data_IF_797821735912
#
_entry.id   IF_797821735912
#
_cell.length_a   1.000
_cell.length_b   1.000
_cell.length_c   1.000
_cell.angle_alpha   90.00
_cell.angle_beta   90.00
_cell.angle_gamma   90.00
#
_symmetry.space_group_name_H-M   'P 1'
#
loop_
_entity.id
_entity.type
_entity.pdbx_description
1 polymer ?
#
# COMPACT_ATOMS: atom_id res chain seq x y z
N UNK A 1 35.70 21.71 -33.12
CA UNK A 1 34.16 21.67 -32.70
C UNK A 1 33.97 20.39 -31.95
N UNK A 2 33.99 18.83 -33.06
CA UNK A 2 33.19 18.14 -32.52
C UNK A 2 33.80 17.46 -30.85
N UNK A 3 34.38 17.23 -30.59
CA UNK A 3 35.32 17.25 -29.06
C UNK A 3 34.17 18.05 -28.29
N UNK A 4 34.39 19.65 -28.29
CA UNK A 4 33.43 20.41 -27.11
C UNK A 4 31.97 20.10 -26.48
N UNK A 5 32.08 19.60 -28.10
CA UNK A 5 29.91 19.05 -28.28
C UNK A 5 29.97 18.07 -27.08
N UNK A 6 31.17 17.06 -27.07
CA UNK A 6 30.87 15.52 -26.34
C UNK A 6 31.16 16.28 -25.20
N UNK A 7 31.74 16.77 -24.92
CA UNK A 7 32.06 17.96 -23.51
C UNK A 7 30.71 18.34 -22.79
N UNK A 8 30.27 18.82 -23.91
CA UNK A 8 29.09 19.67 -23.18
C UNK A 8 27.64 18.84 -23.13
N UNK A 9 27.82 17.33 -23.71
CA UNK A 9 26.87 16.23 -23.42
C UNK A 9 27.26 15.80 -22.41
N UNK A 10 28.29 15.21 -21.76
CA UNK A 10 28.73 14.68 -20.94
C UNK A 10 28.51 15.41 -19.21
N UNK A 11 28.71 17.14 -19.52
CA UNK A 11 28.56 17.99 -18.57
C UNK A 11 26.84 18.60 -17.74
N UNK A 12 25.43 18.02 -19.02
CA UNK A 12 24.70 18.05 -18.83
C UNK A 12 23.45 17.08 -18.33
N UNK A 13 24.70 15.14 -18.37
CA UNK A 13 23.81 14.82 -17.81
C UNK A 13 23.77 14.31 -16.62
N UNK A 14 24.29 15.01 -15.07
CA UNK A 14 23.60 14.88 -13.69
C UNK A 14 22.73 15.99 -13.22
N UNK A 15 21.97 16.48 -14.41
CA UNK A 15 20.95 17.11 -14.05
C UNK A 15 19.54 16.77 -14.10
N UNK A 16 19.22 15.20 -14.51
CA UNK A 16 18.40 14.44 -14.41
C UNK A 16 17.89 14.15 -12.89
N UNK A 17 17.26 14.77 -12.55
CA UNK A 17 16.26 14.95 -11.10
C UNK A 17 15.57 13.69 -12.09
N UNK A 18 15.62 12.13 -11.50
CA UNK A 18 14.69 11.49 -11.78
C UNK A 18 13.77 11.93 -10.66
N UNK A 19 12.41 12.26 -11.29
CA UNK A 19 11.13 12.90 -10.68
C UNK A 19 10.91 11.99 -9.46
N UNK A 20 11.19 12.66 -8.34
CA UNK A 20 10.84 11.49 -6.69
C UNK A 20 10.14 10.68 -6.73
N UNK A 21 8.58 11.15 -7.53
CA UNK A 21 7.53 11.05 -6.72
C UNK A 21 6.58 10.74 -8.42
N UNK A 22 6.10 9.63 -7.97
CA UNK A 22 5.21 8.71 -9.00
C UNK A 22 3.93 10.29 -8.90
N UNK A 23 3.13 10.33 -10.52
CA UNK A 23 2.37 11.01 -10.25
C UNK A 23 1.09 10.32 -11.79
N UNK A 24 -0.02 9.95 -10.52
CA UNK A 24 -1.01 9.27 -11.27
C UNK A 24 -1.91 9.86 -12.32
N UNK A 25 -1.12 9.79 -14.10
CA UNK A 25 -1.85 10.81 -14.51
C UNK A 25 -3.08 10.86 -15.37
N UNK A 26 -3.64 9.64 -15.25
CA UNK A 26 -5.34 9.33 -15.44
C UNK A 26 -6.33 9.87 -14.78
N UNK A 27 -6.97 9.93 -15.72
CA UNK A 27 -8.23 10.96 -15.46
C UNK A 27 -9.10 10.08 -14.35
N UNK A 28 -9.43 10.70 -13.49
CA UNK A 28 -10.40 10.09 -12.16
C UNK A 28 -12.22 10.33 -12.81
N UNK A 29 -12.48 9.10 -12.28
CA UNK A 29 -14.08 9.23 -12.70
C UNK A 29 -14.80 10.04 -11.91
N UNK A 30 -16.25 9.83 -12.16
CA UNK A 30 -17.29 10.71 -11.89
C UNK A 30 -17.30 10.60 -9.86
N UNK A 31 -16.88 9.38 -9.70
CA UNK A 31 -17.15 8.80 -8.02
C UNK A 31 -16.11 9.12 -7.44
N UNK A 32 -16.32 10.31 -6.58
CA UNK A 32 -15.63 10.09 -5.05
C UNK A 32 -14.79 8.62 -4.78
N UNK A 33 -14.01 7.95 -4.20
CA UNK A 33 -13.21 6.87 -3.38
C UNK A 33 -13.00 6.39 -2.27
N UNK A 34 -13.62 5.58 -1.38
CA UNK A 34 -14.25 5.27 -0.54
C UNK A 34 -13.24 3.82 -0.01
N UNK A 35 -12.33 3.48 0.79
CA UNK A 35 -11.58 2.08 1.38
C UNK A 35 -11.52 1.90 2.64
N UNK A 36 -12.43 0.79 2.83
CA UNK A 36 -12.68 -0.37 3.79
C UNK A 36 -11.77 -1.17 3.91
N UNK A 37 -10.84 -1.21 5.24
CA UNK A 37 -10.47 -2.61 5.33
C UNK A 37 -11.29 -3.80 6.15
N UNK A 38 -11.19 -5.17 5.70
CA UNK A 38 -11.88 -6.12 6.17
C UNK A 38 -10.86 -7.33 6.74
N UNK A 39 -10.47 -7.19 7.84
CA UNK A 39 -10.12 -8.84 8.74
C UNK A 39 -10.68 -9.63 8.96
N UNK A 40 -10.33 -10.64 8.25
CA UNK A 40 -10.99 -11.97 8.92
C UNK A 40 -9.83 -12.57 8.92
N UNK A 41 -10.91 -14.49 9.26
CA UNK A 41 -9.55 -15.35 9.62
C UNK A 41 -10.67 -16.52 8.61
N UNK A 42 -10.18 -17.09 8.04
CA UNK A 42 -10.62 -17.88 7.12
C UNK A 42 -10.24 -19.34 8.20
N UNK A 43 -11.43 -20.60 8.81
CA UNK A 43 -11.11 -21.30 9.71
C UNK A 43 -11.13 -22.43 9.05
N UNK A 44 -11.25 -22.67 7.39
CA UNK A 44 -11.48 -23.62 6.88
C UNK A 44 -9.95 -23.94 5.96
N UNK A 45 -8.97 -23.32 6.45
CA UNK A 45 -7.74 -22.95 5.55
C UNK A 45 -6.66 -23.49 7.01
N UNK A 46 -5.80 -24.27 7.69
CA UNK A 46 -4.35 -24.21 8.17
C UNK A 46 -3.70 -22.88 7.39
N UNK A 47 -2.98 -22.07 8.46
CA UNK A 47 -1.93 -21.08 8.01
C UNK A 47 -0.78 -21.90 9.16
N UNK A 48 0.31 -22.45 8.60
CA UNK A 48 1.78 -22.74 9.66
C UNK A 48 2.69 -21.04 8.78
N UNK A 49 3.27 -20.82 9.62
CA UNK A 49 4.28 -19.50 8.40
C UNK A 49 5.17 -20.20 8.30
N UNK A 50 5.63 -20.62 6.67
CA UNK A 50 6.59 -20.59 7.39
C UNK A 50 8.21 -20.51 7.66
N UNK A 51 8.83 -21.24 8.30
CA UNK A 51 10.31 -19.73 8.67
C UNK A 51 10.96 -19.49 7.37
N UNK A 52 11.70 -18.48 7.68
CA UNK A 52 12.02 -17.99 6.57
C UNK A 52 13.49 -18.70 6.07
N UNK A 53 12.91 -19.82 4.66
CA UNK A 53 14.05 -20.19 4.13
C UNK A 53 15.34 -18.89 3.38
N UNK A 54 15.46 -18.29 3.66
CA UNK A 54 16.01 -16.89 2.82
C UNK A 54 16.71 -15.88 3.97
N UNK A 55 17.87 -15.74 4.38
CA UNK A 55 18.47 -14.81 5.26
C UNK A 55 18.09 -13.13 5.16
N UNK A 56 17.83 -12.99 3.45
CA UNK A 56 17.46 -11.55 3.32
C UNK A 56 16.57 -10.56 3.93
N UNK A 57 15.15 -11.62 4.20
CA UNK A 57 13.89 -11.04 4.13
C UNK A 57 13.47 -10.74 5.41
N UNK A 58 14.08 -10.34 6.28
CA UNK A 58 14.18 -10.20 7.64
C UNK A 58 12.39 -10.05 7.83
N UNK A 59 11.48 -10.99 8.36
CA UNK A 59 10.23 -11.03 9.32
C UNK A 59 9.78 -9.47 9.85
N UNK A 60 9.32 -8.77 8.78
CA UNK A 60 8.56 -7.46 9.43
C UNK A 60 7.64 -7.82 10.23
N UNK A 61 6.70 -8.97 10.30
CA UNK A 61 6.14 -9.55 11.18
C UNK A 61 6.58 -10.96 12.16
N UNK A 62 6.13 -10.63 13.41
CA UNK A 62 6.98 -11.33 14.36
C UNK A 62 6.69 -12.78 14.03
N UNK A 63 7.80 -13.76 14.26
CA UNK A 63 7.44 -15.44 14.35
C UNK A 63 6.52 -16.04 15.50
N UNK A 64 5.74 -14.70 16.29
CA UNK A 64 5.24 -15.06 17.55
C UNK A 64 3.93 -15.45 16.83
N UNK A 65 3.27 -16.45 17.83
CA UNK A 65 1.88 -16.62 18.17
C UNK A 65 0.72 -15.46 17.48
N UNK A 66 0.40 -15.27 16.85
CA UNK A 66 -1.26 -14.08 16.81
C UNK A 66 -2.16 -14.25 18.06
N UNK A 67 -1.92 -13.60 19.14
CA UNK A 67 -2.29 -13.47 20.21
C UNK A 67 -3.84 -13.97 20.50
N UNK A 68 -4.45 -13.82 19.78
CA UNK A 68 -6.12 -13.89 19.52
C UNK A 68 -6.64 -14.48 17.83
N UNK A 69 -5.52 -15.12 17.23
CA UNK A 69 -5.92 -15.84 16.28
C UNK A 69 -6.43 -17.38 16.52
N UNK A 70 -7.91 -17.91 16.06
CA UNK A 70 -8.00 -19.44 16.29
C UNK A 70 -6.59 -19.96 16.04
N UNK A 71 -6.19 -21.19 16.68
CA UNK A 71 -5.22 -22.25 16.49
C UNK A 71 -5.42 -22.62 15.27
N UNK A 72 -3.93 -22.22 13.73
CA UNK A 72 -4.07 -22.42 12.34
C UNK A 72 -5.39 -22.08 11.37
N UNK A 73 -6.14 -20.87 11.81
CA UNK A 73 -7.19 -20.17 10.96
C UNK A 73 -6.09 -19.19 10.01
N UNK A 74 -6.01 -19.01 8.70
CA UNK A 74 -5.78 -18.09 7.81
C UNK A 74 -6.28 -17.35 7.44
N UNK A 75 -5.34 -16.20 8.83
CA UNK A 75 -5.62 -14.14 8.05
C UNK A 75 -6.11 -14.47 6.69
N UNK A 76 -6.70 -13.66 6.59
CA UNK A 76 -7.39 -12.43 5.08
C UNK A 76 -7.38 -11.32 6.21
N UNK A 77 -6.05 -10.14 4.98
CA UNK A 77 -6.92 -8.69 4.82
C UNK A 77 -7.49 -8.55 3.49
N UNK A 78 -8.53 -7.59 3.38
CA UNK A 78 -9.22 -7.48 2.38
C UNK A 78 -9.17 -6.05 2.16
N UNK A 79 -8.84 -5.20 0.72
CA UNK A 79 -8.76 -3.84 1.23
C UNK A 79 -9.89 -3.21 -0.19
N UNK A 80 -11.11 -3.00 0.37
CA UNK A 80 -12.07 -2.99 -0.47
C UNK A 80 -12.28 -1.57 -1.13
N UNK A 81 -11.71 -0.97 -2.44
CA UNK A 81 -11.95 0.77 -2.92
C UNK A 81 -13.49 -0.10 -3.30
N UNK A 82 -14.30 1.27 -3.56
CA UNK A 82 -15.52 1.70 -3.57
C UNK A 82 -15.91 2.70 -3.89
N UNK A 83 -17.23 3.09 -5.07
CA UNK A 83 -17.39 4.19 -5.11
C UNK A 83 -18.04 4.97 -4.33
N UNK A 84 -17.95 6.25 -4.04
CA UNK A 84 -17.95 7.06 -2.79
C UNK A 84 -18.93 8.49 -3.25
N UNK A 85 -19.76 8.71 -2.31
CA UNK A 85 -20.45 10.00 -2.46
C UNK A 85 -19.72 11.67 -1.58
N UNK A 86 -19.11 10.93 -0.80
CA UNK A 86 -18.52 11.95 0.10
C UNK A 86 -17.04 11.56 0.33
N UNK A 87 -16.61 12.98 0.57
CA UNK A 87 -14.82 12.25 0.75
C UNK A 87 -14.91 13.07 2.35
N UNK A 88 -14.56 12.09 3.24
CA UNK A 88 -14.25 12.48 4.88
C UNK A 88 -13.32 11.68 5.23
N UNK A 89 -11.76 12.12 5.68
CA UNK A 89 -10.88 11.67 6.06
C UNK A 89 -10.06 10.71 5.12
N UNK A 90 -9.83 12.05 3.91
CA UNK A 90 -8.63 11.65 2.87
C UNK A 90 -7.38 10.32 3.29
N UNK A 91 -7.16 9.07 2.96
CA UNK A 91 -6.16 8.38 3.45
C UNK A 91 -4.80 9.18 2.74
N UNK A 92 -3.28 8.79 3.51
CA UNK A 92 -1.99 9.02 2.83
C UNK A 92 -1.76 7.68 2.40
N UNK A 93 -0.37 7.97 1.79
CA UNK A 93 0.45 5.89 1.12
C UNK A 93 0.54 5.81 2.52
N UNK A 94 1.53 6.63 3.89
CA UNK A 94 1.82 5.99 5.25
C UNK A 94 0.51 5.35 5.68
N UNK A 95 -0.70 5.31 5.59
CA UNK A 95 -2.02 4.51 6.19
C UNK A 95 -2.03 3.27 5.55
N UNK A 96 -1.52 3.25 3.71
CA UNK A 96 -1.47 1.90 2.99
C UNK A 96 -0.33 1.15 3.57
N UNK A 97 1.06 1.62 3.68
CA UNK A 97 2.08 1.22 4.44
C UNK A 97 1.76 0.32 5.92
N UNK A 98 0.98 1.22 6.35
CA UNK A 98 0.11 0.18 8.15
C UNK A 98 -0.79 -0.43 7.62
N UNK A 99 -0.90 -0.68 6.51
CA UNK A 99 -1.41 -1.92 5.78
C UNK A 99 -1.18 -3.02 5.60
N UNK A 100 0.17 -2.76 5.21
CA UNK A 100 1.25 -3.66 4.90
C UNK A 100 1.80 -4.58 6.28
N UNK A 101 1.63 -4.08 7.65
CA UNK A 101 2.35 -4.57 8.51
C UNK A 101 1.33 -5.32 8.90
N UNK A 102 -0.06 -4.99 9.35
CA UNK A 102 -0.86 -5.44 9.86
C UNK A 102 -1.75 -6.75 8.90
N UNK A 103 -0.84 -7.31 7.70
CA UNK A 103 -1.47 -8.24 7.03
C UNK A 103 -1.69 -9.87 7.42
N UNK A 104 -1.23 -9.96 8.91
CA UNK A 104 -1.06 -11.44 9.31
C UNK A 104 -1.80 -10.60 10.97
N UNK A 105 -0.93 -9.97 11.27
CA UNK A 105 -1.80 -9.94 12.75
C UNK A 105 -2.52 -8.55 12.81
N UNK A 106 -3.73 -9.11 13.11
CA UNK A 106 -4.77 -7.72 13.26
C UNK A 106 -4.53 -6.42 14.72
N UNK A 107 -4.16 -7.33 15.40
CA UNK A 107 -4.26 -6.69 16.89
C UNK A 107 -2.87 -5.69 17.35
N UNK A 108 -1.78 -5.37 16.39
CA UNK A 108 -0.94 -4.49 16.75
C UNK A 108 -1.63 -3.24 17.43
N UNK A 109 -0.99 -2.53 18.58
CA UNK A 109 -1.83 -1.84 18.86
C UNK A 109 -1.01 -0.35 17.69
N UNK A 110 -1.99 1.04 17.73
CA UNK A 110 -1.07 1.84 17.03
C UNK A 110 -0.02 2.07 16.72
N UNK A 111 0.46 2.72 17.98
CA UNK A 111 1.93 3.01 18.26
C UNK A 111 2.82 2.03 17.61
N UNK A 112 2.54 0.49 18.05
CA UNK A 112 3.53 -0.37 17.30
C UNK A 112 3.28 -0.40 15.79
N UNK A 113 2.03 -0.44 15.22
CA UNK A 113 1.72 -0.51 13.64
C UNK A 113 2.59 0.54 12.68
N UNK A 114 2.42 1.67 13.33
CA UNK A 114 3.26 2.63 13.32
C UNK A 114 4.68 2.66 13.65
N UNK A 115 4.94 1.70 14.16
CA UNK A 115 6.85 1.66 14.29
C UNK A 115 7.39 0.93 13.65
N UNK A 116 6.43 -0.44 13.09
CA UNK A 116 6.73 -1.52 12.24
C UNK A 116 6.58 -0.98 10.69
N UNK A 117 6.01 0.19 10.59
CA UNK A 117 5.38 0.72 9.46
C UNK A 117 6.98 1.88 9.01
N UNK A 118 7.56 2.00 10.09
CA UNK A 118 8.46 3.28 9.89
C UNK A 118 9.85 2.08 9.75
N UNK A 119 9.91 0.92 10.28
CA UNK A 119 10.85 0.27 9.94
C UNK A 119 10.56 -0.81 8.34
N UNK A 120 9.98 -0.73 8.19
CA UNK A 120 9.18 -1.15 6.90
C UNK A 120 9.89 0.31 5.63
N UNK A 121 9.55 1.19 5.82
CA UNK A 121 10.21 1.93 5.20
C UNK A 121 11.75 2.01 4.80
N UNK A 122 12.23 1.48 6.02
CA UNK A 122 13.48 1.51 6.07
C UNK A 122 14.45 0.44 4.83
N UNK A 123 13.31 -0.36 4.23
CA UNK A 123 13.38 -1.49 3.79
C UNK A 123 13.84 -1.26 2.27
N UNK A 124 12.76 0.09 1.73
CA UNK A 124 12.91 1.09 0.24
C UNK A 124 14.11 1.32 0.24
N UNK A 125 14.34 1.78 -1.11
CA UNK A 125 15.70 2.41 -1.56
C UNK A 125 15.36 4.07 -1.54
N UNK A 126 14.55 4.23 -0.68
CA UNK A 126 14.38 5.68 -0.43
C UNK A 126 15.24 6.21 0.35
N UNK A 127 15.37 7.63 0.04
CA UNK A 127 16.41 9.05 1.11
C UNK A 127 15.02 9.04 2.02
N UNK A 128 15.63 9.77 3.14
CA UNK A 128 14.24 10.46 4.43
C UNK A 128 14.15 11.22 4.12
N UNK A 129 14.03 12.16 2.74
CA UNK A 129 13.21 13.08 2.27
C UNK A 129 11.87 12.65 1.40
N UNK A 130 12.57 11.45 0.88
CA UNK A 130 11.26 11.19 -0.08
C UNK A 130 10.33 10.04 0.87
N UNK A 131 10.95 9.35 1.82
CA UNK A 131 9.65 8.46 3.09
C UNK A 131 9.01 9.47 3.58
N UNK A 132 9.35 11.39 3.90
CA UNK A 132 8.84 11.43 4.91
C UNK A 132 7.45 12.39 3.55
N UNK A 133 7.95 12.27 2.43
CA UNK A 133 6.91 13.25 1.18
C UNK A 133 5.89 12.04 1.00
N UNK A 134 6.91 11.07 0.49
CA UNK A 134 5.91 9.59 0.25
C UNK A 134 4.27 9.36 1.92
N UNK A 135 5.03 9.34 2.62
CA UNK A 135 4.30 9.01 4.25
C UNK A 135 2.68 9.78 4.17
N UNK A 136 3.17 11.08 3.52
CA UNK A 136 1.92 12.39 3.49
C UNK A 136 1.43 12.58 2.43
N UNK A 137 1.86 11.66 1.34
CA UNK A 137 0.96 11.69 0.07
C UNK A 137 -0.80 11.38 -0.06
N UNK A 138 -1.82 12.26 -0.37
CA UNK A 138 -2.64 12.03 0.13
C UNK A 138 -3.37 11.12 -0.80
N UNK A 139 -3.87 10.52 -1.04
CA UNK A 139 -4.36 9.32 -2.20
C UNK A 139 -6.58 9.72 -2.39
N UNK A 140 -6.80 9.44 -3.50
CA UNK A 140 -8.21 9.79 -3.87
C UNK A 140 -9.14 8.73 -2.88
N UNK A 141 -8.47 7.78 -2.54
CA UNK A 141 -9.79 7.55 -1.09
C UNK A 141 -9.67 7.90 0.33
N UNK A 142 -10.59 7.95 0.58
CA UNK A 142 -11.24 7.83 2.07
C UNK A 142 -11.52 6.86 2.93
N UNK A 143 -11.04 7.14 4.14
CA UNK A 143 -11.80 5.89 5.22
C UNK A 143 -13.20 5.78 5.48
N UNK A 144 -13.61 4.40 5.09
CA UNK A 144 -14.87 4.38 5.72
C UNK A 144 -15.56 5.53 5.25
N UNK A 145 -15.48 6.01 4.23
CA UNK A 145 -16.59 7.09 3.11
C UNK A 145 -17.90 6.31 2.80
N UNK A 146 -18.84 7.52 3.22
CA UNK A 146 -20.09 7.01 2.85
C UNK A 146 -20.31 6.41 0.86
N UNK A 147 -20.37 4.66 0.78
CA UNK A 147 -20.52 4.25 -0.51
C UNK A 147 -21.81 5.28 -1.22
N UNK A 148 -21.57 5.22 -2.94
CA UNK A 148 -22.58 5.74 -3.39
C UNK A 148 -23.59 4.95 -3.80
N UNK A 149 -25.23 5.09 -3.78
CA UNK A 149 -25.83 4.10 -4.52
C UNK A 149 -25.86 3.48 -5.36
N UNK A 150 -26.31 2.29 -5.83
CA UNK A 150 -26.42 1.59 -6.92
C UNK A 150 -25.91 0.21 -6.83
N UNK A 151 -25.39 -0.48 -7.78
CA UNK A 151 -24.44 -1.48 -8.65
C UNK A 151 -23.57 -1.62 -9.35
N UNK A 152 -22.30 -1.85 -8.55
CA UNK A 152 -21.04 -1.54 -9.34
C UNK A 152 -20.40 -2.66 -9.50
N UNK A 153 -19.73 -3.51 -11.03
CA UNK A 153 -19.14 -4.21 -11.22
C UNK A 153 -17.73 -4.84 -10.15
N UNK A 154 -17.39 -6.16 -9.64
CA UNK A 154 -17.04 -6.38 -8.91
C UNK A 154 -15.44 -6.65 -9.69
N UNK A 155 -14.32 -6.23 -9.09
CA UNK A 155 -13.13 -6.88 -9.54
C UNK A 155 -11.89 -7.28 -8.30
N UNK A 156 -11.93 -8.27 -8.29
CA UNK A 156 -11.05 -9.17 -7.41
C UNK A 156 -9.32 -8.74 -7.73
N UNK A 157 -8.63 -7.53 -6.97
CA UNK A 157 -7.10 -8.18 -7.24
C UNK A 157 -6.91 -8.61 -6.27
N UNK A 158 -5.66 -9.61 -6.90
CA UNK A 158 -4.62 -10.54 -5.81
C UNK A 158 -3.57 -10.14 -6.20
N UNK A 159 -2.28 -9.45 -5.13
CA UNK A 159 -1.09 -8.90 -5.00
C UNK A 159 -0.17 -9.91 -5.62
N UNK A 160 0.93 -9.49 -6.10
CA UNK A 160 2.21 -10.45 -6.48
C UNK A 160 2.48 -11.38 -4.93
N UNK A 161 3.46 -11.96 -5.36
CA UNK A 161 3.92 -13.08 -3.81
C UNK A 161 4.85 -11.93 -3.04
N UNK A 162 4.28 -12.30 -1.93
CA UNK A 162 4.07 -11.69 -0.76
C UNK A 162 3.67 -10.47 -1.09
N UNK A 163 3.25 -10.13 -2.35
CA UNK A 163 3.42 -8.25 -1.95
C UNK A 163 1.61 -7.84 -1.09
N UNK A 164 1.83 -6.71 -0.25
CA UNK A 164 0.89 -6.36 0.62
C UNK A 164 -0.62 -5.80 -0.36
N UNK A 165 -1.29 -6.19 0.25
CA UNK A 165 -3.28 -5.63 -0.60
C UNK A 165 -3.02 -4.71 -0.93
N UNK A 166 -2.63 -4.06 -1.05
CA UNK A 166 -2.41 -2.11 -1.51
C UNK A 166 -1.43 -2.05 -2.62
N UNK A 167 -0.78 -2.59 -3.21
CA UNK A 167 0.15 -2.97 -3.86
C UNK A 167 0.45 -2.36 -5.28
N UNK A 168 -1.08 -2.64 -5.54
CA UNK A 168 -1.88 -1.41 -6.95
C UNK A 168 -2.84 -0.25 -6.58
N UNK A 169 -2.63 0.16 -5.36
CA UNK A 169 -3.84 1.37 -4.63
C UNK A 169 -4.03 2.46 -5.65
N UNK A 170 -3.43 3.21 -6.64
CA UNK A 170 -3.79 3.57 -7.77
C UNK A 170 -4.90 3.08 -8.75
N UNK A 171 -4.27 1.90 -8.86
CA UNK A 171 -4.97 1.13 -9.99
C UNK A 171 -6.54 1.14 -9.33
N UNK A 172 -6.87 0.49 -8.25
CA UNK A 172 -7.84 0.34 -7.45
C UNK A 172 -8.82 1.44 -7.26
N UNK A 173 -7.83 2.49 -6.86
CA UNK A 173 -8.66 3.74 -6.84
C UNK A 173 -9.06 4.47 -7.80
N UNK A 174 -8.87 4.15 -9.08
CA UNK A 174 -9.25 4.50 -10.43
C UNK A 174 -10.22 3.57 -11.06
N UNK A 175 -10.51 2.28 -10.59
CA UNK A 175 -11.69 1.51 -11.15
C UNK A 175 -12.38 2.15 -10.31
N UNK A 176 -12.22 2.09 -8.87
CA UNK A 176 -13.70 2.53 -7.67
C UNK A 176 -14.10 3.87 -8.34
N UNK A 177 -12.63 4.81 -8.81
CA UNK A 177 -13.39 6.13 -9.11
C UNK A 177 -14.74 6.30 -10.78
N UNK A 178 -14.70 4.80 -11.11
CA UNK A 178 -15.28 4.52 -12.71
C UNK A 178 -16.69 4.14 -12.27
N UNK A 179 -17.33 3.25 -11.22
CA UNK A 179 -18.28 2.55 -10.29
C UNK A 179 -17.67 1.01 -10.82
#
# INVERSE_FOLDING_TARGET
MKKYLLLLFLVIAPAAHAQSSFTFDNKRGPYLVGLRAVFQYDESRSYARAAPTVPSVAPLASAAPIPTAPAASRPIQTLIWYPANASSNPLTYGDYIEFGVNRENFNFAASETTRLADEMLKTYRWTPEQIALEKVRVQWASRDALPASGKFPVVIYAPSFRGPAYENSDLCEYLASHG
#
